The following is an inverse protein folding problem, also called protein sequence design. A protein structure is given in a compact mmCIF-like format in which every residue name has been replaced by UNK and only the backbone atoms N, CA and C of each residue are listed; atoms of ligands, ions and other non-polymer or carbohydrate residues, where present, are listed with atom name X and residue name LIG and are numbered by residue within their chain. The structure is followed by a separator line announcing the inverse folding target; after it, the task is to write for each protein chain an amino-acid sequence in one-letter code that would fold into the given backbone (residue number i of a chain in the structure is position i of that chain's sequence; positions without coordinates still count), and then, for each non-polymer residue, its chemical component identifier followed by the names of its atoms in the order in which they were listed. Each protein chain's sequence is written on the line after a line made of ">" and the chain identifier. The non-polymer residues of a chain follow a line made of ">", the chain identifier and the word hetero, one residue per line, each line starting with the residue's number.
data_IF_570469980141
#
_entry.id   IF_570469980141
#
_cell.length_a   1.000
_cell.length_b   1.000
_cell.length_c   1.000
_cell.angle_alpha   90.00
_cell.angle_beta   90.00
_cell.angle_gamma   90.00
#
_symmetry.space_group_name_H-M   'P 1'
#
loop_
_entity.id
_entity.type
_entity.pdbx_description
1 polymer ?
#
# COMPACT_ATOMS: atom_id res chain seq x y z
N UNK A 1 -11.86 -13.38 9.18
CA UNK A 1 -11.15 -12.22 9.49
C UNK A 1 -9.71 -12.56 8.97
N UNK A 2 -8.90 -11.46 8.76
CA UNK A 2 -7.64 -11.35 8.72
C UNK A 2 -6.92 -11.45 7.01
N UNK A 3 -6.43 -10.20 6.94
CA UNK A 3 -5.05 -9.93 6.06
C UNK A 3 -3.98 -10.96 5.88
N UNK A 4 -4.35 -12.23 5.89
CA UNK A 4 -3.27 -13.38 6.24
C UNK A 4 -4.23 -14.72 4.81
N UNK A 5 -3.92 -13.96 3.58
CA UNK A 5 -3.86 -15.05 2.15
C UNK A 5 -4.71 -15.00 1.19
N UNK A 6 -3.71 -14.37 0.49
CA UNK A 6 -3.66 -14.45 -0.89
C UNK A 6 -1.98 -13.70 -1.67
N UNK A 7 -1.59 -14.81 -1.88
CA UNK A 7 -0.43 -15.18 -2.67
C UNK A 7 1.49 -14.77 -1.94
N UNK A 8 1.77 -15.59 -1.41
CA UNK A 8 2.91 -15.48 -1.27
C UNK A 8 3.93 -15.42 -2.03
N UNK A 9 3.52 -15.20 -3.53
CA UNK A 9 3.99 -14.31 -4.46
C UNK A 9 4.52 -13.04 -4.41
N UNK A 10 3.65 -12.34 -3.63
CA UNK A 10 3.52 -10.32 -3.93
C UNK A 10 4.43 -9.70 -2.49
N UNK A 11 4.94 -10.42 -1.72
CA UNK A 11 5.70 -10.21 -0.54
C UNK A 11 7.39 -9.79 -0.93
N UNK A 12 7.40 -11.09 -2.54
CA UNK A 12 9.14 -10.70 -2.95
C UNK A 12 9.13 -9.78 -4.12
N UNK A 13 7.67 -8.88 -4.61
CA UNK A 13 7.93 -8.15 -5.05
C UNK A 13 8.00 -6.20 -4.34
N UNK A 14 7.12 -6.73 -3.26
CA UNK A 14 7.58 -5.32 -2.64
C UNK A 14 9.29 -5.18 -1.94
N UNK A 15 9.40 -6.31 -1.55
CA UNK A 15 10.96 -6.19 -1.39
C UNK A 15 11.46 -5.85 -1.95
N UNK A 16 11.92 -7.04 -3.57
CA UNK A 16 12.38 -6.38 -4.51
C UNK A 16 12.03 -5.06 -4.48
N UNK A 17 11.52 -4.23 -4.84
CA UNK A 17 10.90 -2.85 -5.12
C UNK A 17 11.89 -1.77 -3.97
N UNK A 18 11.99 -3.09 -2.29
CA UNK A 18 13.01 -1.67 -1.78
C UNK A 18 14.36 -2.18 -2.44
N UNK A 19 15.23 -3.15 -2.41
CA UNK A 19 16.26 -3.58 -2.28
C UNK A 19 16.42 -2.81 -3.96
N UNK A 20 15.59 -2.67 -4.81
CA UNK A 20 16.18 -1.87 -6.30
C UNK A 20 15.84 -0.43 -5.87
N UNK A 21 15.36 -0.14 -4.93
CA UNK A 21 14.63 1.47 -4.59
C UNK A 21 13.65 1.72 -5.81
N UNK A 22 12.57 0.92 -6.21
CA UNK A 22 11.79 1.55 -6.99
C UNK A 22 10.98 1.89 -6.90
N UNK A 23 10.04 3.45 -7.07
CA UNK A 23 8.91 4.11 -6.52
C UNK A 23 7.93 3.91 -7.69
N UNK A 24 7.01 3.21 -8.22
CA UNK A 24 5.82 3.50 -8.89
C UNK A 24 5.47 4.31 -8.40
N UNK A 25 4.32 5.33 -9.28
CA UNK A 25 4.16 6.65 -9.60
C UNK A 25 2.91 6.50 -8.65
N UNK A 26 1.77 5.73 -8.28
CA UNK A 26 0.94 5.19 -7.72
C UNK A 26 1.67 5.38 -5.81
N UNK A 27 3.11 5.33 -5.62
CA UNK A 27 3.54 5.05 -4.26
C UNK A 27 3.03 6.67 -3.22
N UNK A 28 3.40 7.42 -3.94
CA UNK A 28 3.40 8.54 -3.71
C UNK A 28 1.67 9.13 -3.04
N UNK A 29 1.45 8.67 -3.65
CA UNK A 29 -0.51 8.99 -2.98
C UNK A 29 -0.49 8.29 -2.13
N UNK A 30 -0.36 7.26 -2.64
CA UNK A 30 -0.74 5.60 -1.37
C UNK A 30 -0.43 6.19 0.26
N UNK A 31 1.13 6.58 0.04
CA UNK A 31 1.44 7.17 1.61
C UNK A 31 1.24 7.88 1.66
N UNK A 32 0.70 9.42 0.86
CA UNK A 32 -0.07 10.42 1.61
C UNK A 32 -1.56 9.92 2.24
N UNK A 33 -2.31 8.85 1.81
CA UNK A 33 -3.96 8.23 2.14
C UNK A 33 -3.28 7.85 3.59
N UNK A 34 -2.05 6.83 3.45
CA UNK A 34 -1.44 6.31 4.80
C UNK A 34 -1.36 7.18 5.75
N UNK A 35 -0.34 8.39 5.31
CA UNK A 35 0.26 9.08 6.43
C UNK A 35 -1.30 9.80 7.21
N UNK A 36 -2.35 10.20 6.40
CA UNK A 36 -3.46 10.86 7.32
C UNK A 36 -4.21 9.62 7.63
N UNK A 37 -3.95 7.91 7.88
CA UNK A 37 -4.74 7.37 8.31
C UNK A 37 -4.80 7.06 9.85
N UNK A 38 -5.57 7.43 10.28
CA UNK A 38 -5.76 6.57 12.34
C UNK A 38 -5.13 5.61 12.92
N UNK A 39 -5.24 4.79 11.43
CA UNK A 39 -4.62 3.56 11.95
C UNK A 39 -3.46 3.26 11.40
N UNK A 40 -2.79 3.97 11.46
CA UNK A 40 -1.02 4.51 10.59
C UNK A 40 -0.76 4.20 11.94
N UNK A 41 0.44 3.39 12.40
CA UNK A 41 1.38 3.75 13.19
C UNK A 41 2.84 2.92 13.01
N UNK A 42 3.52 4.33 12.92
CA UNK A 42 5.61 3.71 12.65
C UNK A 42 5.43 3.25 11.60
N UNK A 43 4.76 3.37 10.45
CA UNK A 43 4.74 2.36 9.00
C UNK A 43 3.92 1.52 8.71
N UNK A 44 3.25 1.04 10.05
CA UNK A 44 2.57 -0.47 10.10
C UNK A 44 0.92 0.08 10.41
N UNK A 45 0.12 -0.46 9.47
CA UNK A 45 -1.31 -0.27 9.87
C UNK A 45 -1.86 -1.19 10.71
N UNK A 46 -2.39 -0.81 11.88
CA UNK A 46 -2.70 -1.48 13.17
C UNK A 46 -4.27 -2.19 12.59
N UNK A 47 -5.00 -1.80 11.78
CA UNK A 47 -5.97 -2.37 11.38
C UNK A 47 -6.37 -3.35 9.90
N UNK A 48 -5.50 -3.11 9.78
CA UNK A 48 -5.17 -4.32 8.36
C UNK A 48 -3.52 -5.18 8.41
N UNK A 49 -2.97 -4.91 9.57
CA UNK A 49 -1.39 -5.12 9.68
C UNK A 49 -0.50 -5.16 8.70
N UNK A 50 -0.63 -4.19 7.65
CA UNK A 50 0.21 -3.80 6.79
C UNK A 50 1.52 -3.40 6.87
N UNK A 51 2.82 -3.69 6.37
CA UNK A 51 3.75 -2.63 6.29
C UNK A 51 3.64 -1.62 5.47
N UNK A 52 3.45 -0.51 5.69
CA UNK A 52 3.04 0.79 4.49
C UNK A 52 3.75 1.02 3.46
N UNK A 53 4.89 0.79 3.61
CA UNK A 53 5.78 1.27 2.40
C UNK A 53 6.22 -0.09 2.01
N UNK A 54 5.92 -1.45 1.95
CA UNK A 54 6.17 -2.62 0.98
C UNK A 54 4.71 -2.21 0.63
N UNK A 55 3.68 -1.96 1.09
CA UNK A 55 1.94 -2.43 0.46
C UNK A 55 2.15 -1.66 -0.53
N UNK A 56 2.83 -0.29 -0.23
CA UNK A 56 2.26 1.09 -1.62
C UNK A 56 3.02 1.01 -2.97
N UNK A 57 3.99 0.35 -2.78
CA UNK A 57 5.01 -0.03 -4.10
C UNK A 57 4.40 -1.28 -4.69
N UNK A 58 3.30 -2.18 -4.53
CA UNK A 58 2.87 -3.55 -4.92
C UNK A 58 1.64 -2.73 -6.08
N UNK A 59 1.92 -2.43 -7.58
CA UNK A 59 0.93 -1.94 -8.49
C UNK A 59 -0.84 -2.56 -8.38
N UNK A 60 -0.76 -3.79 -8.12
CA UNK A 60 -1.84 -4.68 -7.94
C UNK A 60 -2.67 -4.84 -6.77
N UNK A 61 -2.07 -4.25 -5.48
CA UNK A 61 -2.65 -4.10 -4.36
C UNK A 61 -3.68 -2.99 -4.16
N UNK A 62 -4.44 -3.19 -3.28
CA UNK A 62 -5.47 -2.24 -2.50
C UNK A 62 -5.29 -2.40 -0.57
N UNK A 63 -5.97 -1.06 -0.61
CA UNK A 63 -5.65 -1.49 0.30
C UNK A 63 -7.54 -1.79 1.21
N UNK A 64 -7.06 -2.57 2.32
CA UNK A 64 -8.13 -3.59 2.42
C UNK A 64 -9.31 -2.49 3.38
N UNK A 65 -8.74 -1.63 3.39
CA UNK A 65 -10.26 -0.53 4.39
C UNK A 65 -10.72 0.32 2.95
N UNK A 66 -10.33 0.10 1.85
CA UNK A 66 -10.96 0.44 0.39
C UNK A 66 -10.36 2.24 0.33
N UNK A 67 -9.44 2.35 1.44
CA UNK A 67 -8.86 4.34 1.27
C UNK A 67 -8.32 4.38 0.11
N UNK A 68 -7.51 3.45 -0.71
CA UNK A 68 -6.99 3.27 -2.19
C UNK A 68 -7.73 3.73 -2.76
N UNK A 69 -8.88 4.89 -3.16
CA UNK A 69 -9.50 4.75 -4.55
C UNK A 69 -8.57 4.78 -5.74
N UNK A 70 -8.98 4.79 -6.84
CA UNK A 70 -8.31 5.00 -8.24
C UNK A 70 -8.68 6.33 -7.90
N UNK A 71 -7.61 6.70 -7.99
CA UNK A 71 -8.00 8.76 -8.40
C UNK A 71 -8.84 8.68 -9.62
N UNK A 72 -10.12 8.75 -9.79
CA UNK A 72 -11.08 9.35 -10.66
C UNK A 72 -10.78 9.82 -11.34
N UNK A 73 -9.70 10.52 -12.82
CA UNK A 73 -9.25 11.50 -13.46
C UNK A 73 -10.89 12.52 -13.42
N UNK A 74 -10.19 13.71 -12.61
CA UNK A 74 -10.95 15.12 -12.45
C UNK A 74 -10.47 15.68 -13.88
N UNK A 75 -11.48 15.48 -14.82
CA UNK A 75 -11.23 15.66 -16.55
C UNK A 75 -12.51 17.29 -15.75
N UNK A 76 -12.27 18.26 -16.16
CA UNK A 76 -13.08 19.61 -15.47
C UNK A 76 -12.65 20.81 -15.35
#
# INVERSE_FOLDING_TARGET
>A
MGCCGKKVRNIITGWKNIATKTRPPMTQERLAICNGCEWNCWGLCRKCFCVINVKIRVPNEKCPLGKWTKIVSRNG
#
